data_IF_745552487951
#
_entry.id   IF_745552487951
#
_cell.length_a   1.000
_cell.length_b   1.000
_cell.length_c   1.000
_cell.angle_alpha   90.00
_cell.angle_beta   90.00
_cell.angle_gamma   90.00
#
_symmetry.space_group_name_H-M   'P 1'
#
loop_
_entity.id
_entity.type
_entity.pdbx_description
1 polymer ?
#
# COMPACT_ATOMS: atom_id res chain seq x y z
N UNK A 1 -0.11 18.79 15.67
CA UNK A 1 -0.37 18.65 14.06
C UNK A 1 -0.98 17.30 13.94
N UNK A 2 -1.97 17.25 13.14
CA UNK A 2 -2.79 15.46 12.64
C UNK A 2 -2.04 14.38 12.87
N UNK A 3 -2.05 13.67 13.65
CA UNK A 3 -1.42 12.49 13.60
C UNK A 3 -3.38 11.41 13.06
N UNK A 4 -3.02 11.69 11.52
CA UNK A 4 -4.02 10.97 10.78
C UNK A 4 -4.18 9.65 10.77
N UNK A 5 -5.23 9.05 11.06
CA UNK A 5 -5.85 8.27 11.14
C UNK A 5 -5.67 6.54 11.28
N UNK A 6 -4.31 6.70 10.43
CA UNK A 6 -3.44 6.05 10.03
C UNK A 6 -2.57 4.70 11.35
N UNK A 7 -2.81 5.25 12.40
CA UNK A 7 -2.21 4.67 13.75
C UNK A 7 -2.86 3.64 14.67
N UNK A 8 -4.25 3.78 13.81
CA UNK A 8 -5.22 2.50 14.47
C UNK A 8 -5.36 1.51 13.88
N UNK A 9 -4.58 0.14 14.64
CA UNK A 9 -4.29 -1.35 14.11
C UNK A 9 -5.19 -2.32 13.43
N UNK A 10 -7.30 -1.60 14.11
CA UNK A 10 -7.57 -2.22 13.58
C UNK A 10 -8.26 -1.55 11.99
N UNK A 11 -7.66 -0.14 11.51
CA UNK A 11 -7.91 0.27 10.17
C UNK A 11 -7.03 -0.66 9.39
N UNK A 12 -5.69 -1.10 9.74
CA UNK A 12 -4.89 -1.88 9.30
C UNK A 12 -5.29 -2.57 8.79
N UNK A 13 -6.29 -3.36 9.58
CA UNK A 13 -6.38 -5.22 8.93
C UNK A 13 -7.58 -4.79 8.60
N UNK A 14 -8.65 -4.04 8.52
CA UNK A 14 -10.15 -3.74 8.28
C UNK A 14 -9.90 -3.01 6.86
N UNK A 15 -8.98 -2.62 6.63
CA UNK A 15 -8.70 -1.68 4.99
C UNK A 15 -8.22 -2.89 3.94
N UNK A 16 -7.41 -3.88 3.90
CA UNK A 16 -7.47 -4.95 3.24
C UNK A 16 -8.90 -5.60 3.27
N UNK A 17 -9.18 -6.02 4.05
CA UNK A 17 -10.42 -6.74 4.13
C UNK A 17 -11.78 -6.27 3.28
N UNK A 18 -11.69 -4.80 3.50
CA UNK A 18 -12.95 -4.58 3.00
C UNK A 18 -12.60 -4.52 1.48
N UNK A 19 -10.93 -3.72 1.44
CA UNK A 19 -11.01 -3.81 -0.94
C UNK A 19 -10.86 -5.27 -1.22
N UNK A 20 -10.38 -6.24 -0.39
CA UNK A 20 -10.21 -7.60 -0.92
C UNK A 20 -11.93 -8.35 -1.06
N UNK A 21 -12.86 -8.00 -0.03
CA UNK A 21 -14.36 -8.25 -0.26
C UNK A 21 -14.67 -7.45 -1.51
N UNK A 22 -14.40 -6.39 -1.82
CA UNK A 22 -14.95 -5.58 -2.78
C UNK A 22 -14.45 -5.85 -4.07
N UNK A 23 -13.16 -6.51 -4.16
CA UNK A 23 -12.59 -7.04 -5.45
C UNK A 23 -12.67 -8.01 -5.51
N UNK A 24 -13.36 -9.17 -4.74
CA UNK A 24 -14.05 -10.31 -4.85
C UNK A 24 -15.70 -10.39 -5.73
N UNK A 25 -16.22 -9.21 -5.33
CA UNK A 25 -17.02 -8.93 -5.35
C UNK A 25 -17.44 -8.20 -6.87
N UNK A 26 -16.77 -7.34 -7.07
CA UNK A 26 -16.44 -7.01 -9.06
C UNK A 26 -16.21 -7.97 -9.37
N UNK A 27 -15.03 -8.86 -9.23
CA UNK A 27 -15.00 -10.41 -10.19
C UNK A 27 -16.04 -11.20 -10.56
N UNK A 28 -16.94 -11.00 -9.23
CA UNK A 28 -17.99 -12.23 -9.04
C UNK A 28 -19.04 -11.88 -10.32
N UNK A 29 -19.20 -10.12 -10.45
CA UNK A 29 -20.48 -9.07 -11.11
C UNK A 29 -20.01 -9.57 -12.44
N UNK A 30 -18.22 -9.37 -12.91
CA UNK A 30 -17.85 -9.47 -14.07
C UNK A 30 -18.27 -10.62 -14.77
N UNK A 31 -17.70 -11.56 -13.67
CA UNK A 31 -18.26 -13.39 -14.29
C UNK A 31 -19.61 -13.47 -14.59
N UNK A 32 -20.48 -12.50 -14.06
CA UNK A 32 -21.76 -12.63 -14.14
C UNK A 32 -22.74 -14.01 -12.95
N UNK A 33 -21.30 -14.51 -11.81
CA UNK A 33 -21.61 -15.90 -10.71
C UNK A 33 -22.18 -15.09 -9.36
N UNK A 34 -23.48 -14.18 -10.07
CA UNK A 34 -23.79 -14.02 -8.19
C UNK A 34 -24.41 -14.72 -7.86
N UNK A 35 -24.77 -15.84 -8.08
CA UNK A 35 -25.23 -17.01 -7.47
C UNK A 35 -23.97 -17.61 -6.71
N UNK A 36 -22.97 -17.75 -6.86
CA UNK A 36 -21.88 -18.34 -6.02
C UNK A 36 -21.61 -17.50 -5.07
N UNK A 37 -21.81 -16.02 -4.71
CA UNK A 37 -21.64 -15.29 -3.54
C UNK A 37 -22.24 -15.75 -2.30
N UNK A 38 -23.40 -16.64 -3.04
CA UNK A 38 -24.35 -17.26 -1.99
C UNK A 38 -23.18 -18.57 -1.00
N UNK A 39 -23.43 -19.59 -1.71
CA UNK A 39 -22.40 -21.08 -1.97
C UNK A 39 -21.25 -20.93 -1.58
N UNK A 40 -20.10 -19.89 -1.90
CA UNK A 40 -18.78 -19.71 -1.84
C UNK A 40 -18.20 -18.35 -1.55
N UNK A 41 -19.25 -17.98 -0.89
CA UNK A 41 -18.49 -16.59 -0.08
C UNK A 41 -17.50 -16.83 1.08
N UNK A 42 -16.88 -17.67 1.61
CA UNK A 42 -16.10 -17.76 2.41
C UNK A 42 -14.96 -19.00 1.65
N UNK A 43 -14.97 -18.85 0.06
CA UNK A 43 -13.90 -20.03 -0.53
C UNK A 43 -12.55 -19.65 -0.64
N UNK A 44 -11.97 -20.08 -1.09
CA UNK A 44 -10.15 -19.85 -1.07
C UNK A 44 -10.17 -18.31 -2.21
N UNK A 45 -11.36 -18.46 -3.33
CA UNK A 45 -11.20 -17.46 -3.78
C UNK A 45 -11.01 -16.02 -2.99
N UNK A 46 -11.95 -15.72 -2.21
CA UNK A 46 -12.46 -14.55 -1.11
C UNK A 46 -10.91 -14.54 -0.46
N UNK A 47 -10.74 -15.77 -0.08
CA UNK A 47 -9.11 -15.31 0.98
C UNK A 47 -8.32 -15.11 -0.09
N UNK A 48 -7.68 -15.72 -1.22
CA UNK A 48 -7.00 -15.01 -2.03
C UNK A 48 -6.86 -13.61 -2.63
N UNK A 49 -8.53 -13.24 -2.11
CA UNK A 49 -8.43 -11.81 -2.91
C UNK A 49 -8.16 -10.73 -1.44
N UNK A 50 -7.95 -11.32 -0.50
CA UNK A 50 -7.62 -10.57 0.86
C UNK A 50 -6.77 -10.37 1.15
N UNK A 51 -5.66 -11.81 1.42
CA UNK A 51 -4.30 -12.07 0.84
C UNK A 51 -3.42 -11.60 -0.22
N UNK A 52 -4.04 -10.75 -1.10
CA UNK A 52 -3.12 -10.42 -2.19
C UNK A 52 -3.79 -8.64 -1.76
N UNK A 53 -4.46 -8.32 -1.52
CA UNK A 53 -4.80 -7.04 -0.70
C UNK A 53 -4.36 -6.67 0.16
N UNK A 54 -3.81 -7.63 1.44
CA UNK A 54 -3.02 -7.81 1.99
C UNK A 54 -1.38 -6.99 1.83
N UNK A 55 -0.82 -7.94 0.71
CA UNK A 55 0.20 -7.95 0.57
C UNK A 55 0.56 -6.89 -0.41
N UNK A 56 -0.71 -6.29 -1.12
CA UNK A 56 -0.77 -4.73 -1.74
C UNK A 56 -0.26 -3.93 -1.22
N UNK A 57 -0.94 -3.65 0.27
CA UNK A 57 -0.63 -2.81 1.25
C UNK A 57 0.51 -2.80 1.79
N UNK A 58 1.01 -4.01 2.02
CA UNK A 58 2.60 -3.84 2.37
C UNK A 58 3.25 -3.46 1.67
N UNK A 59 3.36 -3.79 0.59
CA UNK A 59 4.14 -3.22 -0.46
C UNK A 59 4.29 -1.74 -0.78
N UNK A 60 2.82 -1.23 -0.72
CA UNK A 60 2.78 0.28 -0.97
C UNK A 60 3.38 1.04 0.03
N UNK A 61 3.47 0.46 1.53
CA UNK A 61 4.58 0.90 2.56
C UNK A 61 5.93 0.69 2.33
N UNK A 62 6.22 -0.48 1.72
CA UNK A 62 7.67 -0.78 1.74
C UNK A 62 8.28 -0.17 0.39
N UNK A 63 7.19 0.51 -0.33
CA UNK A 63 7.41 1.58 -2.01
C UNK A 63 7.56 2.75 -1.03
N UNK A 64 7.23 3.35 0.01
CA UNK A 64 7.00 4.56 0.36
C UNK A 64 8.20 4.25 0.89
N UNK A 65 8.51 3.30 2.35
CA UNK A 65 9.62 3.27 2.85
C UNK A 65 10.82 3.24 2.11
N UNK A 66 11.42 2.85 0.84
CA UNK A 66 11.85 2.47 0.52
C UNK A 66 12.47 3.97 -0.71
N UNK A 67 11.59 4.74 -1.15
CA UNK A 67 11.54 5.90 -1.92
C UNK A 67 12.10 6.98 -0.70
N UNK A 68 12.05 6.98 0.48
CA UNK A 68 11.75 7.72 1.35
C UNK A 68 13.66 7.60 1.52
N UNK A 69 14.03 6.31 2.13
CA UNK A 69 15.30 6.00 1.75
C UNK A 69 16.20 5.91 0.73
N UNK A 70 15.74 6.61 -0.44
CA UNK A 70 16.31 6.63 -1.47
C UNK A 70 16.44 8.28 -1.89
N UNK A 71 15.68 9.00 -1.36
CA UNK A 71 15.43 10.84 -0.85
C UNK A 71 16.57 10.94 -0.15
N UNK A 72 16.45 10.18 0.78
CA UNK A 72 17.73 10.74 2.22
C UNK A 72 18.89 11.00 0.91
N UNK A 73 19.78 9.29 0.57
CA UNK A 73 20.90 9.58 -0.46
C UNK A 73 21.17 10.65 -1.44
N UNK A 74 20.14 10.92 -2.14
CA UNK A 74 19.83 11.93 -3.07
C UNK A 74 20.17 13.61 -2.27
N UNK A 75 18.94 13.75 -1.14
CA UNK A 75 19.42 15.10 -0.65
C UNK A 75 20.31 15.46 0.08
N UNK A 76 21.80 13.96 0.74
CA UNK A 76 22.47 14.39 0.74
C UNK A 76 24.17 14.41 0.16
N UNK A 77 23.76 13.85 -1.00
CA UNK A 77 24.75 14.49 -2.07
C UNK A 77 24.45 15.81 -2.42
N UNK A 78 22.93 15.94 -3.12
CA UNK A 78 23.14 17.34 -3.48
C UNK A 78 23.76 18.26 -2.18
N UNK A 79 23.19 17.99 -1.06
CA UNK A 79 23.68 18.80 0.12
C UNK A 79 25.00 19.14 0.08
N UNK A 80 25.88 18.42 -0.38
CA UNK A 80 27.63 18.37 -0.33
C UNK A 80 27.97 18.96 -1.62
N UNK A 81 27.27 18.90 -2.90
CA UNK A 81 27.69 19.01 -4.04
C UNK A 81 27.45 20.74 -3.78
N UNK A 82 26.48 21.32 -3.25
CA UNK A 82 26.38 22.54 -3.37
C UNK A 82 26.88 23.19 -2.34
N UNK A 83 27.58 22.48 -1.06
CA UNK A 83 28.57 23.13 0.01
C UNK A 83 29.94 23.10 -1.05
N UNK A 84 30.29 22.27 -1.61
CA UNK A 84 31.69 21.70 -2.26
C UNK A 84 31.69 23.24 -3.65
N UNK A 85 30.72 23.02 -4.50
CA UNK A 85 30.64 24.46 -5.13
C UNK A 85 30.43 25.82 -4.63
N UNK A 86 29.59 26.45 -3.19
CA UNK A 86 29.85 26.89 -2.89
C UNK A 86 31.33 27.80 -2.15
N UNK A 87 32.21 26.56 -1.31
CA UNK A 87 33.43 26.74 -1.31
C UNK A 87 34.61 26.97 -1.81
N UNK A 88 34.60 26.80 -3.07
CA UNK A 88 35.25 27.04 -4.74
C UNK A 88 34.92 28.67 -4.78
N UNK A 89 34.14 29.26 -4.46
CA UNK A 89 33.76 30.87 -4.80
C UNK A 89 34.29 31.81 -4.02
N UNK A 90 35.08 31.38 -2.55
CA UNK A 90 35.80 32.37 -2.09
C UNK A 90 37.02 32.11 -1.88
#
# INVERSE_FOLDING_TARGET
MKKVFLHNALFRILSPCFSGVMAYVLILLFNNNVEQLFEQFLGIELTLCILLAYGVQEISRAVILFSDRLSFFHKVRWRVLFQVGSSSLL
#
